data_IF_521475256203
#
_entry.id   IF_521475256203
#
_cell.length_a   1.000
_cell.length_b   1.000
_cell.length_c   1.000
_cell.angle_alpha   90.00
_cell.angle_beta   90.00
_cell.angle_gamma   90.00
#
_symmetry.space_group_name_H-M   'P 1'
#
loop_
_entity.id
_entity.type
_entity.pdbx_description
1 polymer ?
#
# COMPACT_ATOMS: atom_id res chain seq x y z
N UNK A 1 -9.63 -9.79 -12.15
CA UNK A 1 -9.48 -8.51 -12.94
C UNK A 1 -7.78 -8.55 -13.08
N UNK A 2 -7.43 -8.75 -14.04
CA UNK A 2 -6.02 -8.54 -14.10
C UNK A 2 -5.48 -6.76 -14.27
N UNK A 3 -5.60 -5.79 -13.72
CA UNK A 3 -4.68 -4.75 -14.74
C UNK A 3 -3.86 -5.00 -15.29
N UNK A 4 -3.98 -4.40 -16.92
CA UNK A 4 -2.97 -4.88 -18.22
C UNK A 4 -1.95 -3.87 -17.80
N UNK A 5 -0.95 -3.81 -17.37
CA UNK A 5 0.26 -2.83 -17.23
C UNK A 5 0.89 -3.28 -18.40
N UNK A 6 1.24 -2.21 -19.57
CA UNK A 6 1.94 -2.52 -20.57
C UNK A 6 3.26 -3.37 -20.40
N UNK A 7 3.80 -4.17 -21.31
CA UNK A 7 5.04 -4.69 -21.24
C UNK A 7 6.33 -4.08 -21.74
N UNK A 8 7.13 -3.96 -20.33
CA UNK A 8 8.16 -3.00 -20.54
C UNK A 8 8.07 -1.81 -19.85
N UNK A 9 7.30 -0.99 -19.23
CA UNK A 9 7.18 -0.08 -18.02
C UNK A 9 7.21 -0.72 -16.85
N UNK A 10 7.81 -0.73 -16.12
CA UNK A 10 8.02 -1.01 -15.03
C UNK A 10 7.36 -0.20 -13.85
N UNK A 11 5.91 -0.64 -13.66
CA UNK A 11 5.21 -0.06 -12.84
C UNK A 11 5.25 -0.03 -11.59
N UNK A 12 5.90 0.69 -11.03
CA UNK A 12 5.75 0.93 -9.18
C UNK A 12 4.67 1.63 -8.64
N UNK A 13 3.63 1.17 -8.31
CA UNK A 13 2.63 1.67 -7.57
C UNK A 13 3.18 2.40 -6.20
N UNK A 14 3.41 3.48 -5.56
CA UNK A 14 3.85 3.75 -4.56
C UNK A 14 2.84 3.48 -3.40
N UNK A 15 2.00 2.68 -2.82
CA UNK A 15 1.21 2.43 -1.69
C UNK A 15 1.84 3.09 -0.21
N UNK A 16 1.48 4.18 -0.25
CA UNK A 16 2.50 4.71 1.45
C UNK A 16 1.57 4.12 2.30
N UNK A 17 1.56 3.15 2.77
CA UNK A 17 1.29 2.78 4.52
C UNK A 17 1.81 3.31 5.34
N UNK A 18 1.29 4.36 5.58
CA UNK A 18 1.50 5.74 6.95
C UNK A 18 1.10 5.29 8.28
N UNK A 19 1.87 4.08 8.78
CA UNK A 19 1.93 3.97 10.66
C UNK A 19 1.95 5.41 11.05
N UNK A 20 1.32 6.06 12.56
CA UNK A 20 1.75 6.93 13.08
C UNK A 20 2.90 6.64 14.41
N UNK A 21 3.20 5.80 14.13
CA UNK A 21 4.97 5.51 14.77
C UNK A 21 5.60 6.06 13.66
N UNK A 22 6.38 6.82 13.99
CA UNK A 22 7.14 8.07 13.42
C UNK A 22 8.54 6.86 12.21
N UNK A 23 8.32 7.36 11.21
CA UNK A 23 9.58 6.59 10.10
C UNK A 23 9.11 5.35 9.08
N UNK A 24 7.99 4.47 9.49
CA UNK A 24 7.65 3.49 8.70
C UNK A 24 6.70 3.70 7.07
N UNK A 25 8.06 3.83 6.56
CA UNK A 25 7.32 3.65 5.04
C UNK A 25 7.28 2.62 4.07
N UNK A 26 6.33 1.88 3.90
CA UNK A 26 6.84 0.58 2.97
C UNK A 26 6.11 1.30 1.61
N UNK A 27 6.85 0.57 0.82
CA UNK A 27 6.53 0.73 -0.96
C UNK A 27 6.29 -1.02 -1.05
N UNK A 28 5.53 -1.26 -2.10
CA UNK A 28 4.85 -2.74 -2.54
C UNK A 28 5.37 -2.72 -3.92
N UNK A 29 6.30 -3.68 -4.28
CA UNK A 29 6.71 -3.29 -5.99
C UNK A 29 5.83 -4.41 -6.68
N UNK A 30 5.11 -4.08 -7.88
CA UNK A 30 3.77 -4.59 -8.35
C UNK A 30 4.88 -5.85 -9.03
N UNK A 31 5.95 -5.96 -9.29
CA UNK A 31 6.53 -7.18 -10.11
C UNK A 31 6.61 -8.55 -9.20
N UNK A 32 6.20 -8.38 -8.28
CA UNK A 32 5.99 -9.81 -7.16
C UNK A 32 4.44 -10.36 -6.72
N UNK A 33 4.09 -11.31 -7.05
CA UNK A 33 2.78 -11.31 -6.45
C UNK A 33 1.93 -11.06 -5.04
N UNK A 34 1.05 -9.92 -5.39
CA UNK A 34 0.72 -8.99 -3.86
C UNK A 34 -0.48 -9.86 -3.49
N UNK A 35 -0.01 -10.20 -2.22
CA UNK A 35 -1.28 -10.95 -1.63
C UNK A 35 -2.64 -10.64 -1.22
N UNK A 36 -2.65 -9.45 -1.05
CA UNK A 36 -3.80 -8.57 -1.46
C UNK A 36 -3.60 -7.18 -2.18
N UNK A 37 -4.85 -6.37 -2.50
CA UNK A 37 -4.51 -5.59 -3.75
C UNK A 37 -5.32 -4.79 -3.05
N UNK A 38 -4.32 -2.71 -2.45
CA UNK A 38 -5.26 -1.95 -2.02
C UNK A 38 -5.94 -0.97 -3.57
N UNK A 39 -7.11 -1.49 -3.41
CA UNK A 39 -8.07 -0.86 -4.13
C UNK A 39 -8.22 1.12 -3.80
N UNK A 40 -8.20 0.95 -2.24
CA UNK A 40 -8.32 2.25 -1.99
C UNK A 40 -7.17 2.88 -1.13
N UNK A 41 -7.49 4.20 -0.67
CA UNK A 41 -6.41 4.42 0.39
C UNK A 41 -7.66 4.13 1.68
N UNK A 42 -6.85 4.24 2.76
CA UNK A 42 -7.14 4.38 4.08
C UNK A 42 -6.76 4.69 5.44
N UNK A 43 -7.42 5.08 6.23
CA UNK A 43 -6.58 5.62 7.93
C UNK A 43 -7.52 4.82 8.77
N UNK A 44 -6.57 3.96 9.47
CA UNK A 44 -7.00 3.12 11.05
C UNK A 44 -6.54 4.55 11.95
N UNK A 45 -7.50 5.03 13.03
CA UNK A 45 -7.37 5.59 13.50
C UNK A 45 -8.11 5.06 15.08
N UNK A 46 -7.39 4.74 16.14
CA UNK A 46 -7.76 3.56 17.24
C UNK A 46 -8.54 2.74 16.67
N UNK A 47 -9.80 2.43 17.21
CA UNK A 47 -11.01 1.10 16.34
C UNK A 47 -11.91 1.58 15.51
N UNK A 48 -10.92 2.45 14.73
CA UNK A 48 -11.98 2.98 13.37
C UNK A 48 -10.87 3.32 12.29
N UNK A 49 -11.98 2.64 11.36
CA UNK A 49 -11.38 2.81 9.49
C UNK A 49 -12.05 3.87 8.89
N UNK A 50 -10.98 4.73 8.51
CA UNK A 50 -12.01 5.03 6.94
C UNK A 50 -11.48 4.96 5.89
N UNK A 51 -12.09 4.79 4.93
CA UNK A 51 -12.02 4.22 3.43
C UNK A 51 -12.03 5.18 2.60
N UNK A 52 -11.04 5.90 1.82
CA UNK A 52 -11.38 6.73 0.65
C UNK A 52 -11.99 6.33 -0.71
N UNK A 53 -13.03 6.50 -1.14
CA UNK A 53 -13.50 5.70 -2.66
C UNK A 53 -13.16 6.71 -3.53
N UNK A 54 -13.39 6.61 -4.96
CA UNK A 54 -13.84 7.88 -5.99
C UNK A 54 -15.16 8.28 -5.20
N UNK A 55 -16.13 7.73 -4.97
CA UNK A 55 -17.75 8.17 -4.93
C UNK A 55 -17.83 8.68 -3.63
N UNK A 56 -16.63 8.25 -2.81
CA UNK A 56 -17.27 8.94 -1.59
C UNK A 56 -15.97 8.59 -0.07
N UNK A 57 -16.33 8.40 0.75
CA UNK A 57 -15.81 8.01 2.33
C UNK A 57 -17.05 7.15 3.20
N UNK A 58 -15.99 6.03 3.60
CA UNK A 58 -16.49 5.07 4.40
C UNK A 58 -16.14 4.89 5.91
N UNK A 59 -17.25 5.39 7.05
CA UNK A 59 -16.40 4.79 8.19
C UNK A 59 -16.76 3.54 8.89
N UNK A 60 -15.83 3.30 9.11
CA UNK A 60 -16.27 1.72 10.10
C UNK A 60 -15.73 1.52 11.53
N UNK A 61 -16.60 1.38 11.87
CA UNK A 61 -16.41 1.13 13.41
C UNK A 61 -16.81 -0.21 14.27
N UNK A 62 -17.24 -0.86 13.47
CA UNK A 62 -17.16 -2.37 14.01
C UNK A 62 -16.35 -3.20 14.24
N UNK A 63 -16.14 -3.48 15.25
CA UNK A 63 -14.65 -4.34 15.61
C UNK A 63 -14.12 -5.71 14.15
N UNK A 64 -15.46 -6.19 14.32
CA UNK A 64 -15.13 -7.24 13.10
C UNK A 64 -14.94 -6.58 12.12
N UNK A 65 -15.17 -5.60 11.62
CA UNK A 65 -15.25 -5.32 10.17
C UNK A 65 -14.05 -4.75 9.87
N UNK A 66 -13.03 -4.05 10.98
CA UNK A 66 -12.20 -3.28 10.86
C UNK A 66 -10.79 -4.57 10.80
N UNK A 67 -11.19 -5.54 11.45
CA UNK A 67 -10.44 -6.48 12.03
C UNK A 67 -9.93 -7.16 10.61
N UNK A 68 -11.24 -6.91 9.54
CA UNK A 68 -10.77 -7.80 8.43
C UNK A 68 -9.86 -6.86 7.50
N UNK A 69 -10.25 -5.99 7.87
CA UNK A 69 -9.18 -4.82 7.19
C UNK A 69 -7.62 -4.80 7.36
N UNK A 70 -7.68 -4.66 8.76
CA UNK A 70 -6.34 -5.06 9.47
C UNK A 70 -5.48 -5.94 9.15
N UNK A 71 -6.16 -7.45 8.66
CA UNK A 71 -5.88 -8.32 8.49
C UNK A 71 -4.79 -8.54 6.81
N UNK A 72 -5.81 -7.96 6.40
CA UNK A 72 -5.53 -7.34 4.79
C UNK A 72 -4.15 -6.50 4.87
N UNK A 73 -4.59 -5.66 5.66
CA UNK A 73 -3.04 -4.39 5.27
C UNK A 73 -1.93 -5.13 6.16
N UNK A 74 -2.33 -6.25 6.93
CA UNK A 74 -1.02 -6.83 7.67
C UNK A 74 0.12 -7.97 6.42
N UNK A 75 -0.99 -8.69 5.88
CA UNK A 75 -0.35 -9.25 5.03
C UNK A 75 0.11 -8.75 3.71
N UNK A 76 -0.55 -7.14 3.21
CA UNK A 76 0.37 -6.47 2.68
C UNK A 76 2.12 -5.56 3.35
N UNK A 77 1.38 -5.28 4.00
CA UNK A 77 2.94 -5.05 4.98
C UNK A 77 4.01 -5.94 4.69
N UNK A 78 4.03 -7.47 5.38
CA UNK A 78 4.63 -8.21 4.67
C UNK A 78 5.25 -8.49 3.42
N UNK A 79 4.62 -8.16 2.43
CA UNK A 79 5.29 -7.87 1.24
C UNK A 79 5.94 -6.55 1.14
N UNK A 80 5.65 -5.93 1.69
CA UNK A 80 6.02 -4.28 1.44
C UNK A 80 7.80 -4.39 2.18
N UNK A 81 8.91 -3.73 1.02
CA UNK A 81 9.76 -3.23 1.31
C UNK A 81 9.95 -1.71 2.47
N UNK A 82 10.69 -1.92 3.34
CA UNK A 82 10.19 -0.58 4.51
C UNK A 82 11.97 -0.58 5.04
N UNK A 83 12.10 0.53 5.15
CA UNK A 83 13.26 1.40 6.00
C UNK A 83 14.57 1.04 4.55
N UNK A 84 15.80 0.97 4.96
CA UNK A 84 17.05 0.51 3.86
C UNK A 84 16.57 0.39 2.78
N UNK A 85 15.62 -1.10 2.49
CA UNK A 85 15.11 -1.96 1.19
C UNK A 85 14.41 -0.62 0.35
N UNK A 86 12.84 -0.15 1.61
CA UNK A 86 12.52 0.92 0.62
C UNK A 86 13.09 2.00 -0.14
N UNK A 87 14.13 2.72 0.72
CA UNK A 87 15.11 3.45 0.15
C UNK A 87 16.22 3.22 -1.02
N UNK A 88 16.47 1.80 -1.21
CA UNK A 88 17.06 1.41 -1.84
C UNK A 88 16.05 1.05 -3.42
N UNK A 89 15.02 0.93 -3.50
CA UNK A 89 13.89 0.39 -4.07
C UNK A 89 13.68 2.39 -4.91
N UNK A 90 13.19 2.93 -4.02
CA UNK A 90 12.80 4.57 -4.29
C UNK A 90 14.45 5.25 -5.16
N UNK A 91 15.66 4.84 -4.78
CA UNK A 91 16.75 5.59 -5.54
C UNK A 91 16.88 4.74 -6.53
N UNK A 92 16.83 3.54 -7.05
CA UNK A 92 16.87 2.71 -8.30
C UNK A 92 15.45 3.40 -9.24
N UNK A 93 14.60 3.31 -8.96
CA UNK A 93 13.18 4.21 -9.28
C UNK A 93 13.78 5.71 -9.81
N UNK A 94 13.97 6.16 -9.09
CA UNK A 94 14.93 7.63 -9.78
C UNK A 94 15.90 7.45 -10.67
N UNK A 95 16.36 6.76 -10.51
CA UNK A 95 17.95 6.47 -11.32
C UNK A 95 17.41 5.89 -13.16
N UNK A 96 16.23 5.15 -12.63
CA UNK A 96 15.41 4.84 -13.88
C UNK A 96 15.16 5.97 -15.04
N UNK A 97 14.00 6.53 -13.86
CA UNK A 97 13.76 7.83 -14.44
C UNK A 97 14.18 9.27 -15.35
N UNK A 98 15.02 9.08 -14.51
CA UNK A 98 16.25 10.59 -14.58
C UNK A 98 17.09 9.55 -16.04
N UNK A 99 16.88 8.78 -16.85
CA UNK A 99 18.01 8.31 -17.89
C UNK A 99 17.04 8.61 -19.13
#
# INVERSE_FOLDING_TARGET
MRAGFPDGAGAIALAVLADFAPGAVGVVPLRVPVPVFPLSGFRLLDDSMRIETPTGVQQLDGPDEVAVHVEAFERLRDAAAIGPRAVALIRRLMDELSG
#
